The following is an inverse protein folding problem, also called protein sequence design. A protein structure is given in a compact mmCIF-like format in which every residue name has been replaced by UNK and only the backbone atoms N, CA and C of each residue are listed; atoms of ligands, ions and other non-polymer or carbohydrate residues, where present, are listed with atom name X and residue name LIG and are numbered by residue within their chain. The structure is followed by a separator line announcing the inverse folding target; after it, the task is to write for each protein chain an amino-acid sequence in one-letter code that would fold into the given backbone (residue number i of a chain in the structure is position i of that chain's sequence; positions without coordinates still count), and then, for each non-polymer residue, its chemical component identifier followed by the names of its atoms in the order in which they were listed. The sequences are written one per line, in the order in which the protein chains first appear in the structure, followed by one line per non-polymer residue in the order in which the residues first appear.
data_IF_546507288299
#
_entry.id   IF_546507288299
#
_cell.length_a   1.000
_cell.length_b   1.000
_cell.length_c   1.000
_cell.angle_alpha   90.00
_cell.angle_beta   90.00
_cell.angle_gamma   90.00
#
_symmetry.space_group_name_H-M   'P 1'
#
loop_
_entity.id
_entity.type
_entity.pdbx_description
1 polymer ?
#
# COMPACT_ATOMS: atom_id res chain seq x y z
N UNK A 1 -0.12 -15.99 15.77
CA UNK A 1 -1.60 -15.25 15.50
C UNK A 1 -2.15 -14.43 15.08
N UNK A 2 -3.49 -14.09 14.39
CA UNK A 2 -4.07 -14.02 13.12
C UNK A 2 -4.18 -11.83 13.66
N UNK A 3 -3.45 -11.23 13.05
CA UNK A 3 -4.31 -9.86 13.41
C UNK A 3 -5.51 -9.75 12.94
N UNK A 4 -6.02 -8.28 13.78
CA UNK A 4 -7.61 -8.36 13.86
C UNK A 4 -7.88 -7.61 12.77
N UNK A 5 -9.19 -7.69 11.74
CA UNK A 5 -9.49 -6.82 10.94
C UNK A 5 -9.92 -5.60 11.45
N UNK A 6 -9.60 -4.51 10.79
CA UNK A 6 -10.06 -3.25 11.43
C UNK A 6 -11.42 -2.17 10.82
N UNK A 7 -11.94 -1.52 11.36
CA UNK A 7 -12.74 -0.53 10.61
C UNK A 7 -12.72 0.40 9.69
N UNK A 8 -12.81 -0.03 8.60
CA UNK A 8 -11.80 0.50 7.64
C UNK A 8 -11.80 1.90 7.50
N UNK A 9 -13.02 2.18 8.05
CA UNK A 9 -13.45 4.04 7.64
C UNK A 9 -12.34 4.45 8.83
N UNK A 10 -12.34 4.04 9.64
CA UNK A 10 -11.14 4.40 10.87
C UNK A 10 -9.69 4.05 10.01
N UNK A 11 -9.37 3.05 9.92
CA UNK A 11 -8.05 2.94 9.61
C UNK A 11 -7.92 4.05 7.92
N UNK A 12 -8.43 4.52 7.47
CA UNK A 12 -8.27 5.66 6.53
C UNK A 12 -8.27 6.98 7.17
N UNK A 13 -8.64 7.26 8.05
CA UNK A 13 -9.00 8.25 8.68
C UNK A 13 -7.60 9.33 8.90
N UNK A 14 -5.92 8.47 8.90
CA UNK A 14 -4.69 8.79 8.64
C UNK A 14 -3.91 8.28 7.38
N UNK A 15 -4.55 8.37 6.16
CA UNK A 15 -3.96 7.72 5.20
C UNK A 15 -5.23 8.41 3.99
N UNK A 16 -4.93 9.85 4.50
CA UNK A 16 -5.33 10.87 3.09
C UNK A 16 -5.05 10.25 1.74
N UNK A 17 -4.22 9.56 1.53
CA UNK A 17 -3.97 9.76 -0.21
C UNK A 17 -4.71 7.83 -0.86
N UNK A 18 -4.95 7.22 0.11
CA UNK A 18 -5.51 6.16 -0.05
C UNK A 18 -6.98 5.97 0.26
N UNK A 19 -7.57 5.18 -0.67
CA UNK A 19 -9.24 5.14 -0.40
C UNK A 19 -9.46 3.22 -0.51
N UNK A 20 -10.90 3.35 0.07
CA UNK A 20 -11.58 1.94 0.20
C UNK A 20 -11.48 1.70 -1.46
N UNK A 21 -11.08 0.01 -1.37
CA UNK A 21 -11.04 -0.94 -2.65
C UNK A 21 -12.66 -1.26 -2.77
N UNK A 22 -12.95 -0.69 -3.98
CA UNK A 22 -14.77 -1.46 -4.29
C UNK A 22 -15.16 -2.69 -4.96
N UNK A 23 -13.69 -3.80 -4.67
CA UNK A 23 -13.97 -4.77 -5.07
C UNK A 23 -14.66 -5.50 -4.04
N UNK A 24 -14.34 -6.84 -4.20
CA UNK A 24 -15.40 -8.50 -3.18
C UNK A 24 -14.52 -8.06 -1.63
N UNK A 25 -13.29 -8.17 -1.72
CA UNK A 25 -12.72 -7.89 -0.30
C UNK A 25 -12.57 -6.39 0.16
N UNK A 26 -12.47 -6.74 1.72
CA UNK A 26 -12.03 -5.21 2.33
C UNK A 26 -10.63 -4.83 2.01
N UNK A 27 -10.40 -3.94 1.14
CA UNK A 27 -8.66 -3.40 1.45
C UNK A 27 -8.69 -2.03 0.60
N UNK A 28 -7.30 -1.51 1.05
CA UNK A 28 -7.46 -0.22 0.49
C UNK A 28 -6.02 -0.01 -0.43
N UNK A 29 -6.43 0.85 -1.38
CA UNK A 29 -5.56 1.02 -2.40
C UNK A 29 -5.13 2.64 -2.67
N UNK A 30 -3.58 2.68 -3.48
CA UNK A 30 -3.43 3.79 -3.79
C UNK A 30 -3.06 4.01 -4.96
N UNK A 31 -3.01 5.12 -6.17
CA UNK A 31 -2.28 5.20 -7.05
C UNK A 31 -0.74 5.70 -6.71
N UNK A 32 0.24 5.73 -7.66
CA UNK A 32 1.31 6.39 -7.35
C UNK A 32 2.28 6.70 -8.90
N UNK A 33 2.78 7.80 -8.71
CA UNK A 33 3.04 8.50 -10.16
C UNK A 33 4.38 9.04 -10.03
N UNK A 34 5.51 8.27 -10.86
CA UNK A 34 6.56 8.61 -10.46
C UNK A 34 7.37 9.28 -11.69
N UNK A 35 8.44 9.96 -11.86
CA UNK A 35 9.21 10.88 -12.16
C UNK A 35 9.37 10.13 -14.15
N UNK A 36 9.71 8.59 -13.86
CA UNK A 36 10.15 7.86 -14.87
C UNK A 36 9.86 6.32 -14.02
N UNK A 37 10.28 5.26 -15.13
CA UNK A 37 10.06 3.41 -14.91
C UNK A 37 11.59 3.58 -13.31
N UNK A 38 12.13 4.23 -13.63
CA UNK A 38 13.84 3.74 -12.67
C UNK A 38 13.16 4.37 -11.37
N UNK A 39 12.57 5.76 -11.31
CA UNK A 39 11.65 6.19 -9.51
C UNK A 39 10.50 4.98 -9.32
N UNK A 40 9.74 4.23 -10.55
CA UNK A 40 8.65 3.67 -9.84
C UNK A 40 9.15 2.26 -9.25
N UNK A 41 10.02 1.76 -10.13
CA UNK A 41 10.76 0.76 -9.83
C UNK A 41 11.81 0.62 -8.49
N UNK A 42 12.41 1.74 -8.52
CA UNK A 42 13.02 1.92 -7.23
C UNK A 42 12.39 2.19 -6.11
N UNK A 43 10.85 2.65 -6.28
CA UNK A 43 9.67 2.89 -5.16
C UNK A 43 9.52 1.16 -4.91
N UNK A 44 9.40 0.59 -5.93
CA UNK A 44 8.71 -0.82 -5.71
C UNK A 44 9.65 -2.04 -4.62
N UNK A 45 10.68 -1.75 -4.95
CA UNK A 45 12.05 -2.48 -4.06
C UNK A 45 11.84 -2.31 -3.09
N UNK A 46 12.02 -0.90 -2.92
CA UNK A 46 12.04 -0.70 -1.09
C UNK A 46 11.00 -0.70 -0.37
N UNK A 47 10.03 -1.29 -1.09
CA UNK A 47 8.79 -1.91 -0.50
C UNK A 47 8.67 -3.07 -0.52
N UNK A 48 9.48 -3.66 -1.09
CA UNK A 48 9.75 -5.18 -1.58
C UNK A 48 10.27 -5.50 -0.35
N UNK A 49 11.14 -4.99 0.28
CA UNK A 49 12.29 -5.25 1.21
C UNK A 49 11.42 -5.06 2.37
N UNK A 50 10.64 -4.19 2.59
CA UNK A 50 9.91 -3.75 3.58
C UNK A 50 9.22 -5.40 3.97
N UNK A 51 8.41 -5.54 2.78
CA UNK A 51 7.08 -6.67 2.54
C UNK A 51 7.51 -8.05 2.95
N UNK A 52 8.98 -8.06 2.77
CA UNK A 52 9.86 -9.35 2.81
C UNK A 52 10.39 -9.35 4.65
N UNK A 53 10.47 -8.38 5.14
CA UNK A 53 10.90 -7.89 6.36
C UNK A 53 9.13 -8.52 7.10
N UNK A 54 8.32 -7.71 7.00
CA UNK A 54 6.85 -7.77 7.60
C UNK A 54 6.33 -9.50 7.55
N UNK A 55 6.73 -10.51 6.34
CA UNK A 55 6.03 -11.31 5.85
C UNK A 55 4.58 -10.96 5.55
N UNK A 56 4.53 -9.37 4.96
CA UNK A 56 2.92 -9.14 4.50
C UNK A 56 3.24 -8.43 3.05
N UNK A 57 2.66 -8.74 1.83
CA UNK A 57 2.94 -8.56 0.36
C UNK A 57 1.72 -7.81 -0.01
N UNK A 58 2.37 -6.35 -0.57
CA UNK A 58 1.28 -6.25 -1.28
C UNK A 58 0.83 -6.51 -2.91
N UNK A 59 -0.60 -6.20 -3.20
CA UNK A 59 -0.90 -6.78 -4.16
C UNK A 59 -0.67 -5.48 -5.16
N UNK A 60 -0.17 -5.71 -5.70
CA UNK A 60 0.32 -4.18 -7.02
C UNK A 60 0.38 -4.53 -8.79
N UNK A 61 0.59 -3.66 -9.04
CA UNK A 61 0.80 -3.81 -10.74
C UNK A 61 1.51 -2.28 -10.68
N UNK A 62 2.62 -2.31 -12.18
CA UNK A 62 2.93 -1.70 -12.68
C UNK A 62 3.15 -1.07 -14.14
N UNK A 63 3.03 0.55 -14.63
CA UNK A 63 2.96 0.58 -16.02
C UNK A 63 4.01 1.73 -15.93
N UNK A 64 5.10 1.13 -16.48
CA UNK A 64 6.11 2.62 -16.44
C UNK A 64 6.67 2.85 -15.20
N UNK A 65 5.98 4.35 -15.15
CA UNK A 65 5.91 5.57 -13.79
C UNK A 65 4.81 5.34 -12.89
N UNK A 66 3.91 4.46 -13.16
CA UNK A 66 2.65 4.58 -12.13
C UNK A 66 2.66 3.14 -11.82
N UNK A 67 2.30 3.17 -10.85
CA UNK A 67 2.02 1.93 -9.73
C UNK A 67 0.82 1.85 -8.88
N UNK A 68 0.15 1.15 -9.23
CA UNK A 68 -1.02 0.90 -8.13
C UNK A 68 -0.94 0.11 -7.24
N UNK A 69 -1.24 0.19 -6.17
CA UNK A 69 -1.17 -0.81 -4.78
C UNK A 69 -2.28 -0.95 -4.32
N UNK A 70 -2.59 -2.40 -3.39
CA UNK A 70 -3.80 -2.67 -3.15
C UNK A 70 -3.24 -3.73 -1.86
N UNK A 71 -3.50 -3.35 -0.63
CA UNK A 71 -2.96 -3.96 0.47
C UNK A 71 -4.47 -4.48 1.47
N UNK A 72 -4.35 -5.35 1.84
CA UNK A 72 -5.31 -6.61 2.52
C UNK A 72 -4.35 -7.23 3.12
N UNK A 73 -5.07 -7.75 4.12
CA UNK A 73 -4.55 -9.43 5.05
C UNK A 73 -5.28 -10.29 4.71
N UNK A 74 -5.21 -11.87 3.80
CA UNK A 74 -5.70 -12.52 3.48
C UNK A 74 -6.23 -13.14 4.63
N UNK A 75 -5.25 -13.38 5.66
CA UNK A 75 -5.80 -14.46 6.87
C UNK A 75 -6.89 -13.80 7.92
N UNK A 76 -7.23 -12.51 8.31
CA UNK A 76 -8.58 -11.39 8.09
C UNK A 76 -9.48 -11.36 7.66
N UNK A 77 -9.64 -11.70 6.20
CA UNK A 77 -10.35 -11.46 5.35
C UNK A 77 -10.79 -9.62 5.63
N UNK A 78 -9.49 -8.65 5.10
CA UNK A 78 -9.69 -7.68 5.77
C UNK A 78 -8.30 -6.80 5.81
N UNK A 79 -8.42 -5.88 6.32
CA UNK A 79 -7.26 -4.54 6.54
C UNK A 79 -7.49 -4.81 7.97
N UNK A 80 -5.92 -4.64 8.13
CA UNK A 80 -5.53 -4.78 10.01
C UNK A 80 -4.42 -3.76 9.86
N UNK A 81 -3.59 -3.69 11.19
CA UNK A 81 -2.25 -3.02 11.41
C UNK A 81 -1.31 -3.12 10.71
N UNK A 82 -1.29 -4.19 9.87
CA UNK A 82 -0.19 -4.21 9.24
C UNK A 82 -0.21 -3.65 7.58
N UNK A 83 -1.82 -3.64 7.00
CA UNK A 83 -1.69 -3.08 5.96
C UNK A 83 -1.55 -1.54 6.38
N UNK A 84 -2.25 -0.87 7.25
CA UNK A 84 -1.74 0.60 7.94
C UNK A 84 -0.46 0.60 7.94
N UNK A 85 0.06 -0.26 8.52
CA UNK A 85 1.86 0.16 8.77
C UNK A 85 2.63 0.28 7.07
N UNK A 86 2.39 -0.58 6.01
CA UNK A 86 2.60 -1.11 5.34
C UNK A 86 2.41 0.34 4.38
N UNK A 87 0.86 1.20 4.35
CA UNK A 87 0.90 2.23 4.05
C UNK A 87 1.24 3.38 4.22
N UNK A 88 1.56 4.00 5.39
CA UNK A 88 2.34 4.73 5.84
C UNK A 88 4.07 4.91 5.70
N UNK A 89 4.37 3.72 5.36
CA UNK A 89 6.02 3.89 4.89
C UNK A 89 6.01 3.54 3.24
N UNK A 90 4.50 3.35 2.70
CA UNK A 90 4.65 3.67 1.52
C UNK A 90 4.52 4.90 1.22
N UNK A 91 3.62 5.80 1.96
CA UNK A 91 3.34 7.33 1.85
C UNK A 91 4.69 8.10 2.41
N UNK A 92 5.57 7.55 3.28
CA UNK A 92 6.62 8.21 3.45
C UNK A 92 8.25 7.47 2.38
N UNK A 93 7.71 6.76 1.65
CA UNK A 93 9.10 6.70 0.15
C UNK A 93 8.23 7.19 -0.71
N UNK A 94 7.47 7.29 -0.77
CA UNK A 94 6.75 8.21 -2.23
C UNK A 94 6.56 9.74 -1.89
N UNK A 95 6.54 10.24 -0.82
CA UNK A 95 6.69 11.55 -0.71
C UNK A 95 8.38 11.92 -0.78
N UNK A 96 9.24 11.17 -0.07
CA UNK A 96 10.52 11.29 -0.16
C UNK A 96 11.08 11.48 -1.80
N UNK A 97 10.60 10.51 -2.69
CA UNK A 97 10.79 9.92 -4.04
C UNK A 97 10.18 11.66 -4.28
N UNK A 98 9.48 12.02 -4.27
CA UNK A 98 8.92 13.46 -4.92
C UNK A 98 7.34 12.57 -5.94
N UNK A 99 6.62 11.76 -5.41
CA UNK A 99 5.79 11.12 -6.02
C UNK A 99 4.60 12.13 -6.21
N UNK A 100 3.53 11.79 -7.10
CA UNK A 100 2.21 12.76 -7.32
C UNK A 100 1.60 11.39 -7.33
N UNK A 101 -0.05 11.89 -6.97
CA UNK A 101 -0.96 10.55 -7.24
C UNK A 101 -1.41 10.53 -8.86
#
# INVERSE_FOLDING_TARGET
MTDARLDLAQALQDLPDWVADDGPRQAIRRRLVFADFNAAFGFMTRVALLADKMDHHPEWSNVYNRVDVLLTTHDADGVTRRDVEMARFIDQVAEAMGAGA
#
